data_IF_434235043751
#
_entry.id   IF_434235043751
#
_cell.length_a   1.000
_cell.length_b   1.000
_cell.length_c   1.000
_cell.angle_alpha   90.00
_cell.angle_beta   90.00
_cell.angle_gamma   90.00
#
_symmetry.space_group_name_H-M   'P 1'
#
loop_
_entity.id
_entity.type
_entity.pdbx_description
1 polymer ?
#
# COMPACT_ATOMS: atom_id res chain seq x y z
N UNK A 1 -35.29 -13.74 -5.46
CA UNK A 1 -33.72 -12.28 -5.31
C UNK A 1 -32.90 -12.44 -3.78
N UNK A 2 -33.48 -12.89 -2.63
CA UNK A 2 -32.67 -13.02 -2.04
C UNK A 2 -31.36 -14.21 -1.61
N UNK A 3 -31.63 -14.99 -2.08
CA UNK A 3 -30.85 -16.09 -2.47
C UNK A 3 -29.60 -15.66 -2.89
N UNK A 4 -29.38 -14.87 -4.25
CA UNK A 4 -28.19 -14.27 -5.06
C UNK A 4 -27.79 -13.61 -4.60
N UNK A 5 -28.54 -12.75 -3.80
CA UNK A 5 -27.67 -11.39 -2.78
C UNK A 5 -26.98 -12.02 -1.75
N UNK A 6 -27.78 -13.18 -1.33
CA UNK A 6 -26.83 -13.88 -0.11
C UNK A 6 -25.24 -14.32 -0.85
N UNK A 7 -25.07 -14.69 -1.91
CA UNK A 7 -24.76 -15.58 -2.70
C UNK A 7 -23.58 -14.34 -3.21
N UNK A 8 -24.15 -13.50 -3.47
CA UNK A 8 -23.15 -12.15 -3.71
C UNK A 8 -22.40 -11.62 -2.67
N UNK A 9 -22.68 -11.56 -1.78
CA UNK A 9 -22.12 -11.44 -0.40
C UNK A 9 -21.08 -11.91 0.19
N UNK A 10 -21.27 -13.54 -0.28
CA UNK A 10 -20.32 -14.34 0.38
C UNK A 10 -19.18 -14.76 -0.54
N UNK A 11 -19.74 -14.55 -1.83
CA UNK A 11 -18.33 -14.26 -2.21
C UNK A 11 -17.44 -13.57 -2.25
N UNK A 12 -18.57 -12.25 -2.52
CA UNK A 12 -17.22 -10.91 -2.31
C UNK A 12 -16.71 -11.38 -0.73
N UNK A 13 -17.11 -11.74 -0.33
CA UNK A 13 -16.24 -11.71 1.17
C UNK A 13 -15.07 -12.86 0.99
N UNK A 14 -15.05 -13.79 0.06
CA UNK A 14 -14.11 -14.72 -0.33
C UNK A 14 -13.36 -14.01 -0.58
N UNK A 15 -13.24 -13.29 -1.97
CA UNK A 15 -12.56 -12.72 -2.80
C UNK A 15 -11.68 -11.54 -1.95
N UNK A 16 -12.43 -10.81 -1.39
CA UNK A 16 -11.99 -9.81 -0.23
C UNK A 16 -10.72 -10.14 0.70
N UNK A 17 -10.82 -12.00 1.68
CA UNK A 17 -10.34 -13.07 2.21
C UNK A 17 -9.16 -13.22 1.52
N UNK A 18 -9.51 -13.46 0.13
CA UNK A 18 -7.78 -13.85 -1.00
C UNK A 18 -7.66 -13.24 -1.24
N UNK A 19 -7.56 -11.53 -1.66
CA UNK A 19 -7.06 -10.13 -1.47
C UNK A 19 -5.86 -10.14 -0.20
N UNK A 20 -6.47 -10.06 0.62
CA UNK A 20 -5.86 -9.47 2.44
C UNK A 20 -4.93 -11.10 2.20
N UNK A 21 -5.35 -12.24 2.20
CA UNK A 21 -4.65 -13.55 2.41
C UNK A 21 -2.97 -13.81 1.48
N UNK A 22 -3.33 -13.34 0.01
CA UNK A 22 -2.04 -12.94 -0.93
C UNK A 22 -1.21 -11.88 -0.69
N UNK A 23 -2.22 -10.87 -0.20
CA UNK A 23 -1.13 -9.41 0.01
C UNK A 23 -0.12 -9.78 1.41
N UNK A 24 -0.31 -10.69 2.42
CA UNK A 24 0.35 -10.76 3.30
C UNK A 24 1.08 -12.11 3.23
N UNK A 25 0.86 -12.92 2.74
CA UNK A 25 2.22 -14.09 2.30
C UNK A 25 3.08 -13.24 1.16
N UNK A 26 2.70 -12.37 0.40
CA UNK A 26 3.71 -11.78 -0.34
C UNK A 26 3.97 -10.20 0.37
N UNK A 27 3.61 -9.29 1.44
CA UNK A 27 4.48 -9.36 2.13
C UNK A 27 5.31 -10.14 2.99
N UNK A 28 5.74 -11.36 3.35
CA UNK A 28 5.98 -11.66 4.26
C UNK A 28 6.97 -12.20 3.59
N UNK A 29 6.84 -13.04 2.37
CA UNK A 29 7.59 -13.48 1.33
C UNK A 29 9.17 -11.89 0.56
N UNK A 30 8.33 -11.19 1.04
CA UNK A 30 8.83 -9.50 0.30
C UNK A 30 10.00 -9.08 1.04
N UNK A 31 10.01 -9.05 2.71
CA UNK A 31 10.40 -8.58 3.76
C UNK A 31 11.17 -9.94 3.99
N UNK A 32 11.24 -11.47 4.13
CA UNK A 32 12.14 -12.07 4.50
C UNK A 32 12.79 -12.69 3.47
N UNK A 33 12.81 -12.26 2.17
CA UNK A 33 13.95 -12.70 1.01
C UNK A 33 14.85 -11.44 0.94
N UNK A 34 13.66 -10.49 1.10
CA UNK A 34 14.89 -9.09 0.76
C UNK A 34 15.65 -8.58 1.95
N UNK A 35 15.47 -9.01 2.93
CA UNK A 35 16.17 -9.05 4.00
C UNK A 35 17.47 -10.47 3.78
N UNK A 36 17.12 -11.15 3.06
CA UNK A 36 17.88 -12.09 2.97
C UNK A 36 19.12 -12.27 1.76
N UNK A 37 18.66 -11.18 0.83
CA UNK A 37 19.47 -10.83 -0.53
C UNK A 37 19.28 -9.39 -0.40
N UNK A 38 19.65 -9.22 0.93
CA UNK A 38 20.20 -7.51 1.18
C UNK A 38 19.66 -6.49 0.05
N UNK A 39 18.10 -6.60 -0.12
CA UNK A 39 17.43 -5.84 -1.15
C UNK A 39 16.35 -4.97 -0.61
N UNK A 40 16.78 -3.63 -0.18
CA UNK A 40 15.89 -2.01 -0.30
C UNK A 40 14.78 -2.99 -0.82
N UNK A 41 14.80 -2.52 -2.29
CA UNK A 41 13.11 -2.27 -3.41
C UNK A 41 12.20 -3.19 -2.52
N UNK A 42 12.90 -5.03 -2.65
CA UNK A 42 12.29 -5.84 -2.15
C UNK A 42 11.68 -5.70 -0.92
N UNK A 43 12.50 -5.30 0.61
CA UNK A 43 11.67 -5.06 1.44
C UNK A 43 10.97 -3.52 1.54
N UNK A 44 11.29 -2.82 0.69
CA UNK A 44 10.11 -1.64 0.32
C UNK A 44 9.06 -2.04 0.52
N UNK A 45 8.70 -3.05 -0.53
CA UNK A 45 7.66 -3.28 -0.91
C UNK A 45 6.55 -4.21 -0.38
N UNK A 46 7.41 -5.63 0.18
CA UNK A 46 6.91 -6.02 1.19
C UNK A 46 6.39 -5.62 2.60
N UNK A 47 7.35 -4.41 3.00
CA UNK A 47 6.97 -3.21 4.36
C UNK A 47 5.81 -2.94 4.32
N UNK A 48 5.16 -1.95 2.36
CA UNK A 48 4.19 -1.51 2.38
C UNK A 48 3.37 -1.87 2.28
N UNK A 49 3.70 -3.55 1.76
CA UNK A 49 1.96 -4.11 1.33
C UNK A 49 1.46 -4.37 3.15
N UNK A 50 2.07 -4.62 3.82
CA UNK A 50 2.13 -5.12 5.20
C UNK A 50 1.64 -3.96 6.22
N UNK A 51 1.94 -2.43 5.87
CA UNK A 51 1.66 -1.55 6.60
C UNK A 51 0.48 -1.08 6.10
N UNK A 52 0.26 -1.38 4.36
CA UNK A 52 -1.03 -0.86 4.10
C UNK A 52 -2.09 -1.89 4.59
N UNK A 53 -1.90 -3.17 4.28
CA UNK A 53 -3.05 -4.40 5.21
C UNK A 53 -3.05 -4.05 6.27
N UNK A 54 -2.57 -3.65 7.58
CA UNK A 54 -3.13 -3.37 8.46
C UNK A 54 -3.57 -1.90 9.00
N UNK A 55 -3.22 -1.00 8.11
CA UNK A 55 -3.86 0.63 8.26
C UNK A 55 -5.32 0.20 7.39
N UNK A 56 -5.69 -0.73 6.40
CA UNK A 56 -6.99 -1.18 5.63
C UNK A 56 -8.19 -1.57 7.27
N UNK A 57 -7.42 -3.07 7.79
CA UNK A 57 -8.03 -3.46 8.89
C UNK A 57 -8.39 -2.55 9.72
N UNK A 58 -7.46 -1.72 10.24
CA UNK A 58 -7.71 -0.29 11.03
C UNK A 58 -9.08 0.42 10.66
N UNK A 59 -8.83 0.74 9.25
CA UNK A 59 -10.32 1.02 8.51
C UNK A 59 -11.43 0.84 8.50
N UNK A 60 -11.41 -0.68 8.51
CA UNK A 60 -12.88 -1.47 8.20
C UNK A 60 -13.18 -1.66 9.80
N UNK A 61 -12.48 -1.55 10.83
CA UNK A 61 -12.68 -1.09 12.42
C UNK A 61 -13.34 -0.12 12.86
N UNK A 62 -12.79 0.85 12.22
CA UNK A 62 -13.13 2.55 12.34
C UNK A 62 -14.98 2.24 11.36
N UNK A 63 -15.18 1.41 10.25
CA UNK A 63 -16.04 1.86 9.37
C UNK A 63 -17.09 1.13 10.50
N UNK A 64 -16.67 -0.11 11.08
CA UNK A 64 -18.36 -0.95 11.73
C UNK A 64 -17.91 -0.09 12.61
N UNK A 65 -17.32 0.26 14.01
CA UNK A 65 -17.35 1.59 14.60
C UNK A 65 -18.44 2.79 14.96
N UNK A 66 -18.22 3.46 13.61
CA UNK A 66 -18.91 4.34 13.05
C UNK A 66 -20.75 4.27 12.89
N UNK A 67 -20.62 2.92 12.58
CA UNK A 67 -22.11 2.11 12.10
C UNK A 67 -22.98 1.91 13.52
N UNK A 68 -22.05 1.72 14.30
CA UNK A 68 -22.85 1.73 15.61
C UNK A 68 -23.89 2.54 16.24
N UNK A 69 -25.32 2.58 16.61
CA UNK A 69 -25.96 3.34 16.39
C UNK A 69 -25.98 4.42 17.34
N UNK A 70 -25.06 4.40 18.30
CA UNK A 70 -24.76 4.85 19.63
C UNK A 70 -23.88 6.40 18.54
N UNK A 71 -22.97 6.07 17.60
CA UNK A 71 -21.91 6.88 17.49
C UNK A 71 -22.58 7.12 16.13
N UNK A 72 -23.38 6.81 15.14
CA UNK A 72 -23.82 7.09 14.08
C UNK A 72 -24.67 8.49 14.14
N UNK A 73 -25.20 8.46 15.40
CA UNK A 73 -26.61 9.72 15.77
C UNK A 73 -25.81 11.02 15.72
N UNK A 74 -24.39 11.06 15.92
CA UNK A 74 -23.39 12.06 15.68
C UNK A 74 -22.97 12.39 14.73
N UNK A 75 -22.85 12.80 13.52
CA UNK A 75 -22.64 13.03 12.24
C UNK A 75 -21.04 13.84 12.80
N UNK A 76 -20.68 14.61 13.14
CA UNK A 76 -19.70 15.40 13.74
C UNK A 76 -18.80 14.26 14.52
N UNK A 77 -18.79 13.58 15.40
CA UNK A 77 -18.27 12.26 16.10
C UNK A 77 -17.82 11.29 15.22
N UNK A 78 -18.71 11.04 13.71
CA UNK A 78 -18.19 10.33 12.82
C UNK A 78 -17.06 10.89 12.09
N UNK A 79 -17.09 12.34 11.29
CA UNK A 79 -16.59 12.75 10.96
C UNK A 79 -14.89 12.98 11.12
N UNK A 80 -14.97 13.22 12.97
CA UNK A 80 -13.64 13.26 13.53
C UNK A 80 -13.06 11.76 13.20
N UNK A 81 -13.75 10.81 13.53
CA UNK A 81 -12.92 9.40 13.14
C UNK A 81 -12.53 9.12 11.97
N UNK A 82 -13.13 9.20 11.10
CA UNK A 82 -13.05 8.94 9.63
C UNK A 82 -11.31 9.88 9.38
N UNK A 83 -11.75 11.15 9.99
CA UNK A 83 -10.43 12.09 9.66
C UNK A 83 -9.25 11.87 10.24
N UNK A 84 -9.69 11.19 11.54
CA UNK A 84 -8.00 10.65 12.09
C UNK A 84 -7.53 9.33 11.98
N UNK A 85 -8.88 8.20 11.18
CA UNK A 85 -8.03 6.98 10.58
C UNK A 85 -7.39 7.93 9.82
N UNK A 86 -7.94 8.64 8.40
CA UNK A 86 -7.16 9.19 7.03
C UNK A 86 -5.90 9.99 7.32
N UNK A 87 -5.98 10.30 8.66
CA UNK A 87 -4.42 11.37 9.22
C UNK A 87 -3.64 10.42 9.57
N UNK A 88 -3.75 9.06 10.76
CA UNK A 88 -2.79 8.27 10.80
C UNK A 88 -2.02 7.49 9.50
N UNK A 89 -3.61 6.88 8.76
CA UNK A 89 -2.91 6.16 7.71
C UNK A 89 -1.84 6.95 6.75
N UNK A 90 -1.90 7.92 6.68
CA UNK A 90 -1.48 9.17 5.89
C UNK A 90 -0.02 9.40 7.03
N UNK A 91 0.12 9.46 7.94
CA UNK A 91 1.14 9.42 9.02
C UNK A 91 2.44 8.32 8.44
N UNK A 92 1.70 7.26 9.21
CA UNK A 92 2.53 6.09 9.07
C UNK A 92 2.48 5.61 7.46
N UNK A 93 2.74 6.05 6.77
CA UNK A 93 2.95 5.82 5.27
C UNK A 93 4.09 6.73 4.77
N UNK A 94 3.61 8.13 5.43
CA UNK A 94 5.05 9.14 5.55
C UNK A 94 6.17 8.36 5.88
N UNK A 95 5.98 7.69 7.30
CA UNK A 95 6.97 7.84 8.04
C UNK A 95 7.94 6.75 7.30
N UNK A 96 6.90 5.63 6.72
CA UNK A 96 7.64 4.39 6.08
C UNK A 96 8.74 4.86 4.90
N UNK A 97 7.67 5.53 4.14
CA UNK A 97 8.70 6.56 3.22
C UNK A 97 10.08 7.15 3.19
N UNK A 98 10.08 7.81 4.48
CA UNK A 98 11.03 8.53 4.93
C UNK A 98 11.84 7.36 5.23
N UNK A 99 11.78 6.61 6.11
CA UNK A 99 12.73 5.59 6.74
C UNK A 99 13.86 5.12 5.69
N UNK A 100 12.56 4.14 4.64
CA UNK A 100 13.28 3.50 3.50
C UNK A 100 13.99 4.44 2.39
N UNK A 101 13.92 6.25 2.51
CA UNK A 101 14.36 7.36 1.80
C UNK A 101 16.38 7.05 2.50
N UNK A 102 15.56 7.11 3.61
CA UNK A 102 17.10 7.21 4.60
C UNK A 102 17.99 6.22 4.28
N UNK A 103 17.30 5.01 4.43
CA UNK A 103 18.29 3.85 3.99
C UNK A 103 18.68 3.76 2.61
N UNK A 104 18.30 4.32 1.91
CA UNK A 104 18.33 3.95 0.38
C UNK A 104 19.98 5.14 0.08
N UNK A 105 19.63 6.45 0.66
CA UNK A 105 20.62 7.10 0.83
C UNK A 105 21.97 6.79 1.34
N UNK A 106 21.69 6.19 2.40
CA UNK A 106 22.61 6.04 3.09
C UNK A 106 23.30 4.98 2.72
N UNK A 107 22.65 3.43 1.73
CA UNK A 107 23.33 2.59 1.15
C UNK A 107 23.94 3.48 -0.33
N UNK A 108 23.77 4.31 -0.74
CA UNK A 108 24.18 4.78 -2.26
C UNK A 108 25.38 5.59 -1.42
N UNK A 109 25.43 6.22 -0.71
CA UNK A 109 27.15 6.64 0.28
C UNK A 109 27.99 5.65 0.91
N UNK A 110 27.54 4.55 1.40
CA UNK A 110 28.39 3.70 1.48
C UNK A 110 29.06 3.18 0.02
N UNK A 111 28.55 2.92 -1.11
CA UNK A 111 29.42 2.48 -2.03
C UNK A 111 27.58 1.46 -3.08
N UNK A 112 26.51 1.70 -3.04
CA UNK A 112 26.07 0.95 -2.94
C UNK A 112 25.40 -0.30 -2.54
N UNK A 113 24.50 -1.22 -2.77
CA UNK A 113 24.83 -2.51 -2.35
C UNK A 113 24.73 -3.60 -3.14
N UNK A 114 25.19 -4.98 -2.93
CA UNK A 114 25.22 -6.01 -3.48
C UNK A 114 24.16 -6.83 -3.95
N UNK A 115 23.39 -6.72 -4.11
CA UNK A 115 21.96 -7.28 -4.30
C UNK A 115 22.27 -8.60 -5.30
N UNK A 116 22.18 -9.95 -4.87
CA UNK A 116 21.91 -11.27 -5.98
C UNK A 116 20.89 -11.03 -6.77
N UNK A 117 21.36 -10.35 -7.70
CA UNK A 117 20.44 -9.78 -9.09
C UNK A 117 19.49 -11.46 -9.47
N UNK A 118 20.36 -12.58 -9.69
CA UNK A 118 19.50 -13.81 -10.14
C UNK A 118 18.70 -14.30 -9.11
N UNK A 119 18.63 -13.93 -7.70
CA UNK A 119 17.65 -14.40 -6.67
C UNK A 119 16.50 -13.51 -7.12
N UNK A 120 16.75 -11.96 -7.00
CA UNK A 120 15.92 -11.11 -7.06
C UNK A 120 15.24 -10.93 -8.41
N UNK A 121 15.72 -11.05 -9.15
CA UNK A 121 14.50 -11.60 -10.65
C UNK A 121 14.36 -12.60 -10.88
N UNK A 122 14.36 -14.03 -10.19
CA UNK A 122 13.78 -14.51 -9.80
C UNK A 122 12.20 -14.57 -9.04
N UNK A 123 12.44 -13.88 -8.00
CA UNK A 123 11.40 -13.54 -6.69
C UNK A 123 10.33 -12.30 -7.79
N UNK A 124 11.00 -11.42 -8.02
CA UNK A 124 10.25 -10.83 -9.28
C UNK A 124 9.35 -10.95 -10.14
N UNK A 125 9.70 -12.31 -10.75
CA UNK A 125 8.59 -12.85 -11.68
C UNK A 125 7.68 -13.15 -10.81
N UNK A 126 8.26 -14.17 -9.39
CA UNK A 126 7.20 -14.85 -8.69
C UNK A 126 6.13 -13.61 -8.79
N UNK A 127 6.55 -12.31 -8.33
CA UNK A 127 5.82 -11.37 -7.23
C UNK A 127 5.09 -10.68 -8.49
N UNK A 128 5.42 -10.68 -9.45
CA UNK A 128 4.33 -9.99 -10.86
C UNK A 128 3.58 -10.80 -11.19
N UNK A 129 3.64 -12.51 -11.86
CA UNK A 129 3.01 -13.26 -11.68
C UNK A 129 1.83 -13.29 -10.73
N UNK A 130 1.97 -13.43 -9.49
CA UNK A 130 1.38 -13.35 -8.42
C UNK A 130 0.36 -12.38 -8.15
N UNK A 131 0.88 -11.41 -8.34
CA UNK A 131 0.50 -9.77 -8.71
C UNK A 131 -0.58 -9.85 -9.60
N UNK A 132 -0.49 -10.50 -10.92
CA UNK A 132 -1.31 -10.24 -11.80
C UNK A 132 -2.63 -11.09 -12.17
N UNK A 133 -1.94 -12.61 -11.41
CA UNK A 133 -2.93 -13.11 -11.40
C UNK A 133 -4.13 -13.07 -10.29
N UNK A 134 -3.84 -12.39 -9.45
CA UNK A 134 -4.56 -12.02 -8.07
C UNK A 134 -5.44 -10.97 -8.94
N UNK A 135 -5.03 -9.82 -9.30
CA UNK A 135 -5.61 -8.62 -10.44
C UNK A 135 -6.72 -9.58 -11.29
N UNK A 136 -6.27 -10.43 -12.24
CA UNK A 136 -7.28 -11.12 -12.73
C UNK A 136 -8.01 -11.76 -12.10
N UNK A 137 -8.54 -12.26 -11.40
CA UNK A 137 -9.09 -12.85 -10.77
C UNK A 137 -9.99 -11.68 -9.90
N UNK A 138 -9.59 -11.32 -9.33
CA UNK A 138 -10.70 -9.89 -8.52
C UNK A 138 -11.62 -9.11 -9.67
N UNK A 139 -10.87 -9.39 -10.77
CA UNK A 139 -11.45 -8.05 -12.09
C UNK A 139 -12.25 -9.35 -12.94
N UNK A 140 -11.44 -10.14 -12.87
CA UNK A 140 -12.75 -11.52 -13.56
C UNK A 140 -14.27 -11.57 -12.54
N UNK A 141 -14.05 -11.85 -10.83
CA UNK A 141 -14.97 -12.05 -10.59
C UNK A 141 -15.64 -10.59 -10.44
N UNK A 142 -15.39 -9.46 -10.36
CA UNK A 142 -15.88 -8.66 -10.05
C UNK A 142 -17.12 -8.07 -10.95
N UNK A 143 -16.67 -8.28 -12.17
CA UNK A 143 -17.52 -8.19 -12.84
C UNK A 143 -19.04 -8.95 -13.27
N UNK A 144 -18.97 -9.84 -12.16
CA UNK A 144 -19.78 -11.30 -11.97
C UNK A 144 -20.90 -10.79 -11.12
N UNK A 145 -20.29 -9.69 -9.76
CA UNK A 145 -21.01 -9.59 -8.81
C UNK A 145 -21.52 -8.27 -8.33
N UNK A 146 -21.56 -7.53 -9.46
CA UNK A 146 -20.95 -5.70 -9.41
C UNK A 146 -21.14 -5.53 -7.88
N UNK A 147 -19.88 -5.82 -7.26
CA UNK A 147 -19.15 -5.07 -5.94
C UNK A 147 -18.12 -3.69 -6.71
N UNK A 148 -18.40 -3.09 -5.87
CA UNK A 148 -17.07 -1.38 -6.12
C UNK A 148 -16.11 -2.22 -5.14
N UNK A 149 -16.18 -2.58 -4.39
CA UNK A 149 -15.13 -2.84 -3.38
C UNK A 149 -14.13 -3.91 -4.05
N UNK A 150 -14.72 -4.93 -4.41
CA UNK A 150 -14.35 -6.01 -5.40
C UNK A 150 -12.93 -5.17 -6.56
N UNK A 151 -14.07 -4.31 -7.56
CA UNK A 151 -13.13 -3.63 -8.31
C UNK A 151 -12.23 -2.27 -7.89
N UNK A 152 -12.07 -2.24 -6.91
CA UNK A 152 -11.42 -1.18 -5.81
C UNK A 152 -9.95 -2.17 -5.77
N UNK A 153 -10.44 -3.32 -5.26
CA UNK A 153 -9.17 -4.39 -4.37
C UNK A 153 -8.51 -4.38 -6.38
N UNK A 154 -9.01 -4.88 -7.30
CA UNK A 154 -8.56 -5.29 -8.59
C UNK A 154 -7.82 -3.95 -8.82
N UNK A 155 -8.18 -3.02 -8.88
CA UNK A 155 -7.40 -1.86 -9.21
C UNK A 155 -6.52 -1.17 -8.13
N UNK A 156 -6.71 -1.83 -6.78
CA UNK A 156 -5.05 -1.75 -6.62
C UNK A 156 -3.95 -3.07 -6.81
N UNK A 157 -4.71 -4.04 -7.05
CA UNK A 157 -3.93 -5.48 -7.35
C UNK A 157 -2.94 -4.88 -8.65
N UNK A 158 -3.97 -4.55 -9.86
CA UNK A 158 -3.14 -3.50 -11.02
C UNK A 158 -2.04 -3.18 -10.75
N UNK A 159 -1.93 -2.09 -9.90
CA UNK A 159 -0.98 -1.14 -9.23
C UNK A 159 0.04 -2.01 -8.46
N UNK A 160 -0.03 -3.15 -7.95
CA UNK A 160 0.86 -3.68 -7.22
C UNK A 160 1.77 -4.14 -8.43
N UNK A 161 0.64 -4.89 -9.38
CA UNK A 161 1.40 -5.53 -10.63
C UNK A 161 2.85 -4.16 -11.42
N UNK A 162 1.52 -3.23 -11.82
CA UNK A 162 3.19 -2.25 -12.23
C UNK A 162 4.25 -2.12 -11.27
N UNK A 163 3.75 -2.00 -10.19
CA UNK A 163 5.16 -1.52 -9.30
C UNK A 163 6.26 -2.61 -9.40
N UNK A 164 5.43 -4.66 -9.61
CA UNK A 164 6.01 -5.25 -9.60
C UNK A 164 7.02 -5.71 -11.10
N UNK A 165 6.45 -4.92 -11.85
CA UNK A 165 7.11 -4.86 -12.95
C UNK A 165 8.34 -4.16 -13.33
N UNK A 166 7.85 -2.42 -12.14
CA UNK A 166 8.91 -1.79 -12.21
C UNK A 166 10.37 -1.89 -11.72
N UNK A 167 9.97 -2.76 -10.42
CA UNK A 167 11.35 -3.34 -9.65
C UNK A 167 11.73 -4.53 -10.46
N UNK A 168 11.61 -5.41 -11.29
CA UNK A 168 11.41 -6.70 -12.14
C UNK A 168 12.49 -5.97 -13.18
N UNK A 169 12.44 -5.04 -13.72
CA UNK A 169 12.47 -4.21 -14.85
C UNK A 169 13.76 -3.80 -14.31
N UNK A 170 14.21 -3.02 -13.60
CA UNK A 170 15.21 -2.13 -12.67
C UNK A 170 16.27 -3.18 -12.47
N UNK A 171 15.63 -4.62 -11.71
CA UNK A 171 16.50 -5.33 -11.18
C UNK A 171 17.43 -6.08 -12.70
N UNK A 172 16.60 -6.57 -14.40
CA UNK A 172 16.50 -6.37 -15.32
C UNK A 172 17.87 -5.80 -15.71
N UNK A 173 17.31 -4.60 -15.61
CA UNK A 173 19.08 -3.31 -16.24
C UNK A 173 19.95 -3.55 -15.16
N UNK A 174 20.04 -3.70 -13.93
CA UNK A 174 21.31 -4.08 -13.05
C UNK A 174 21.91 -5.41 -13.52
N UNK A 175 21.07 -6.55 -13.92
CA UNK A 175 21.86 -7.76 -14.27
C UNK A 175 22.52 -7.53 -16.03
N UNK A 176 22.00 -6.37 -17.00
CA UNK A 176 22.86 -6.57 -17.72
C UNK A 176 23.86 -5.24 -18.09
N UNK A 177 23.79 -4.57 -16.60
CA UNK A 177 25.07 -3.60 -16.37
C UNK A 177 26.22 -4.72 -15.52
N UNK A 178 25.78 -5.69 -15.49
CA UNK A 178 26.64 -6.91 -14.97
C UNK A 178 27.54 -7.36 -16.00
N UNK A 179 26.62 -7.10 -17.13
CA UNK A 179 27.66 -7.63 -18.45
C UNK A 179 28.49 -6.53 -19.03
N UNK A 180 28.41 -5.46 -18.85
CA UNK A 180 29.14 -4.42 -19.30
C UNK A 180 30.23 -4.19 -18.72
N UNK A 181 31.24 -3.01 -19.19
CA UNK A 181 32.23 -2.26 -18.37
C UNK A 181 31.54 -1.60 -17.29
N UNK A 182 30.44 -1.52 -16.94
CA UNK A 182 29.57 -0.58 -16.08
C UNK A 182 28.88 -0.95 -14.72
N UNK A 183 29.75 -2.48 -14.78
CA UNK A 183 29.31 -3.54 -13.40
C UNK A 183 29.71 -2.63 -12.12
N UNK A 184 29.92 -2.12 -11.98
CA UNK A 184 29.99 -1.28 -10.40
C UNK A 184 28.74 -0.40 -10.40
N UNK A 185 28.33 0.32 -11.61
CA UNK A 185 26.89 1.05 -11.35
C UNK A 185 25.49 -0.18 -10.74
N UNK A 186 25.75 -1.17 -11.31
CA UNK A 186 24.53 -2.14 -10.64
C UNK A 186 24.85 -2.02 -9.18
N UNK A 187 25.09 -1.99 -8.09
CA UNK A 187 25.56 -1.66 -6.73
C UNK A 187 24.10 -0.59 -6.44
N UNK A 188 24.16 0.42 -7.35
CA UNK A 188 23.07 1.17 -7.08
C UNK A 188 21.38 1.08 -7.45
N UNK A 189 21.52 0.24 -8.18
CA UNK A 189 20.27 -0.02 -9.22
C UNK A 189 19.06 -0.14 -7.76
N UNK A 190 19.23 -1.20 -7.28
CA UNK A 190 18.51 -1.40 -6.05
C UNK A 190 17.92 0.25 -4.69
N UNK A 191 18.76 0.92 -4.27
CA UNK A 191 18.60 1.87 -3.46
C UNK A 191 18.15 2.98 -4.44
N UNK A 192 18.70 3.10 -5.64
CA UNK A 192 18.16 3.78 -6.16
C UNK A 192 16.43 4.06 -6.98
N UNK A 193 16.33 2.65 -7.00
CA UNK A 193 14.33 2.14 -7.02
C UNK A 193 13.98 2.72 -5.87
N UNK A 194 14.49 2.81 -4.71
CA UNK A 194 13.68 2.77 -3.34
C UNK A 194 13.85 4.38 -3.18
N UNK A 195 14.63 5.50 -3.26
CA UNK A 195 14.74 6.86 -3.93
C UNK A 195 13.79 7.20 -4.83
N UNK A 196 13.55 6.43 -5.94
CA UNK A 196 12.56 7.16 -6.69
C UNK A 196 11.25 6.29 -6.17
N UNK A 197 11.12 4.96 -5.69
CA UNK A 197 9.78 4.95 -5.05
C UNK A 197 9.45 6.16 -4.01
N UNK A 198 10.18 6.20 -3.02
CA UNK A 198 9.92 6.88 -1.82
C UNK A 198 9.04 8.73 -2.41
N UNK A 199 10.15 9.22 -3.19
CA UNK A 199 9.58 10.33 -3.87
C UNK A 199 7.85 9.81 -4.40
N UNK A 200 8.14 9.48 -5.12
CA UNK A 200 6.62 8.98 -6.14
C UNK A 200 6.03 8.68 -4.47
N UNK A 201 5.55 8.13 -4.01
CA UNK A 201 5.02 7.53 -3.05
C UNK A 201 4.43 8.76 -2.23
N UNK A 202 5.62 9.50 -1.60
CA UNK A 202 5.04 10.21 -0.52
C UNK A 202 3.96 11.40 -1.13
N UNK A 203 4.25 11.92 -1.92
CA UNK A 203 2.92 12.57 -2.72
C UNK A 203 1.74 12.18 -1.96
N UNK A 204 0.97 11.24 -2.35
CA UNK A 204 -0.43 10.81 -1.92
C UNK A 204 -0.63 10.76 -0.05
N UNK A 205 -0.34 9.92 0.61
CA UNK A 205 -0.15 9.91 1.95
C UNK A 205 0.16 11.79 2.97
N UNK A 206 0.69 12.58 2.11
CA UNK A 206 1.01 13.99 2.50
C UNK A 206 -0.33 14.63 2.15
N UNK A 207 -0.25 14.09 0.56
CA UNK A 207 -2.38 14.99 0.13
C UNK A 207 -3.41 14.45 1.73
N UNK A 208 -3.02 12.99 2.03
CA UNK A 208 -3.80 12.52 2.85
C UNK A 208 -3.89 13.26 4.07
N UNK A 209 -2.91 13.69 4.99
CA UNK A 209 -2.86 14.28 5.88
C UNK A 209 -2.72 15.19 6.03
N UNK A 210 -2.42 16.55 5.03
CA UNK A 210 -3.30 18.16 4.96
C UNK A 210 -4.67 18.05 4.87
N UNK A 211 -5.32 16.85 4.17
CA UNK A 211 -6.93 16.65 3.81
C UNK A 211 -7.64 16.50 4.88
N UNK A 212 -7.02 15.26 5.97
CA UNK A 212 -7.65 15.05 6.94
C UNK A 212 -7.55 16.30 7.73
N UNK A 213 -6.24 16.76 8.46
CA UNK A 213 -6.26 17.84 9.31
C UNK A 213 -6.97 19.02 8.94
N UNK A 214 -6.98 19.55 7.93
CA UNK A 214 -8.05 20.50 6.78
C UNK A 214 -9.72 19.92 7.67
N UNK A 215 -9.93 19.23 7.35
CA UNK A 215 -10.96 18.73 7.83
C UNK A 215 -11.53 18.72 9.33
N UNK A 216 -10.65 17.92 9.97
CA UNK A 216 -10.39 18.43 11.96
C UNK A 216 -10.55 20.14 11.96
N UNK A 217 -9.84 20.70 11.35
CA UNK A 217 -9.38 22.02 11.79
C UNK A 217 -11.33 22.88 11.63
N UNK A 218 -12.21 22.20 10.24
CA UNK A 218 -13.19 22.87 10.07
C UNK A 218 -14.16 22.02 10.97
N UNK A 219 -14.27 21.09 11.38
CA UNK A 219 -15.04 20.34 12.61
C UNK A 219 -14.84 21.48 13.63
N UNK A 220 -13.32 21.44 14.17
CA UNK A 220 -13.60 22.28 15.27
C UNK A 220 -13.95 23.72 15.28
N UNK A 221 -13.91 24.88 14.25
CA UNK A 221 -14.20 26.03 13.91
C UNK A 221 -15.62 25.85 13.79
N UNK A 222 -16.53 24.69 13.46
CA UNK A 222 -17.87 24.97 13.54
C UNK A 222 -18.55 24.64 14.70
N UNK A 223 -18.02 23.91 15.61
CA UNK A 223 -17.81 23.70 17.31
C UNK A 223 -17.86 24.71 17.90
N UNK A 224 -16.98 25.93 17.22
CA UNK A 224 -17.04 26.79 18.48
C UNK A 224 -18.00 28.08 18.33
N UNK A 225 -18.28 28.12 16.67
CA UNK A 225 -19.61 29.40 16.36
C UNK A 225 -20.89 28.77 16.78
N UNK A 226 -20.82 27.45 17.02
CA UNK A 226 -22.55 27.13 17.37
C UNK A 226 -22.23 27.30 19.19
N UNK A 227 -21.11 27.16 19.78
CA UNK A 227 -21.15 27.79 21.02
C UNK A 227 -21.56 28.77 21.61
N UNK A 228 -20.77 30.34 20.33
CA UNK A 228 -21.28 31.14 20.39
C UNK A 228 -22.76 31.77 19.94
N UNK A 229 -23.22 31.18 19.38
CA UNK A 229 -24.63 31.22 18.94
C UNK A 229 -25.57 31.17 20.08
N UNK A 230 -25.59 29.61 20.75
CA UNK A 230 -26.27 29.11 22.38
C UNK A 230 -25.99 30.41 22.99
N UNK A 231 -25.08 31.04 23.16
CA UNK A 231 -24.97 31.99 24.43
C UNK A 231 -25.74 33.26 23.89
#
# INVERSE_FOLDING_TARGET
MEQRMSDSIRKERQLLMISTGSAFVFALMGIGLGVWINSLVIVFDGVYSLVSLALTLISLCAAIYIRKESVAKEIKQVKVIESGVILFKGIAITLMCMLSFISAVEAIIQGGRDVNTGIALGFGVVNLIGCYFTYWVMKSQSNKIDSTLVDAEATQWLMDTVISAAVLGGFMIAKILLMTPFADYAQFADPMMVVIASLYFIVVPVKMIISAAKQLHHIKKESLVGKLLHV
#
